data_IF_526021696861
#
_entry.id   IF_526021696861
#
_cell.length_a   1.000
_cell.length_b   1.000
_cell.length_c   1.000
_cell.angle_alpha   90.00
_cell.angle_beta   90.00
_cell.angle_gamma   90.00
#
_symmetry.space_group_name_H-M   'P 1'
#
loop_
_entity.id
_entity.type
_entity.pdbx_description
1 polymer ?
#
# COMPACT_ATOMS: atom_id res chain seq x y z
N UNK A 1 -14.64 2.01 35.41
CA UNK A 1 -14.40 3.18 35.06
C UNK A 1 -13.43 3.59 33.62
N UNK A 2 -12.45 2.90 33.85
CA UNK A 2 -11.11 2.99 33.04
C UNK A 2 -11.55 2.51 31.93
N UNK A 3 -12.18 1.52 31.58
CA UNK A 3 -12.98 1.12 30.07
C UNK A 3 -13.79 2.20 30.01
N UNK A 4 -14.73 2.69 30.20
CA UNK A 4 -15.43 4.12 30.03
C UNK A 4 -14.85 4.52 29.36
N UNK A 5 -14.04 5.30 29.58
CA UNK A 5 -12.88 6.74 29.31
C UNK A 5 -12.08 6.22 27.99
N UNK A 6 -11.56 5.06 28.09
CA UNK A 6 -10.71 4.53 27.18
C UNK A 6 -11.78 4.16 25.99
N UNK A 7 -12.70 3.87 26.14
CA UNK A 7 -14.04 3.83 24.64
C UNK A 7 -14.64 5.14 24.28
N UNK A 8 -14.51 6.50 25.25
CA UNK A 8 -14.76 7.33 24.72
C UNK A 8 -13.71 8.06 23.87
N UNK A 9 -11.95 7.82 24.34
CA UNK A 9 -11.38 8.34 23.50
C UNK A 9 -10.76 7.65 22.52
N UNK A 10 -10.76 6.25 22.41
CA UNK A 10 -10.51 5.53 21.56
C UNK A 10 -11.10 4.75 20.92
N UNK A 11 -12.56 4.57 20.91
CA UNK A 11 -13.58 4.42 20.30
C UNK A 11 -13.60 2.44 20.20
N UNK A 12 -13.94 2.30 19.17
CA UNK A 12 -13.86 0.74 18.92
C UNK A 12 -11.98 0.32 18.58
N UNK A 13 -11.15 1.16 18.80
CA UNK A 13 -9.76 0.93 18.90
C UNK A 13 -9.71 0.50 20.08
N UNK A 14 -9.17 -0.84 20.29
CA UNK A 14 -8.19 -1.92 21.19
C UNK A 14 -7.00 -2.72 21.10
N UNK A 15 -6.67 -3.50 22.44
CA UNK A 15 -5.25 -4.05 22.06
C UNK A 15 -5.59 -5.11 21.51
N UNK A 16 -7.07 -5.64 21.13
CA UNK A 16 -7.46 -7.19 20.31
C UNK A 16 -7.12 -6.29 19.04
N UNK A 17 -7.40 -5.04 18.51
CA UNK A 17 -7.59 -4.89 17.11
C UNK A 17 -6.30 -4.75 16.27
N UNK A 18 -5.39 -5.65 17.18
CA UNK A 18 -3.57 -5.73 16.53
C UNK A 18 -3.92 -7.15 16.51
N UNK A 19 -2.85 -7.70 15.39
CA UNK A 19 -2.69 -9.68 15.01
C UNK A 19 -1.89 -9.79 15.72
N UNK A 20 -1.67 -9.73 17.17
CA UNK A 20 -0.63 -10.19 17.93
C UNK A 20 -1.12 -11.65 17.92
N UNK A 21 -2.34 -12.49 17.70
CA UNK A 21 -2.31 -13.72 18.18
C UNK A 21 -1.70 -14.52 16.86
N UNK A 22 -1.83 -13.86 15.78
CA UNK A 22 -1.42 -14.17 14.39
C UNK A 22 -0.05 -14.42 14.36
N UNK A 23 0.70 -15.15 14.11
CA UNK A 23 2.23 -15.79 14.03
C UNK A 23 2.73 -14.87 12.57
N UNK A 24 1.91 -15.34 11.62
CA UNK A 24 2.42 -14.97 10.52
C UNK A 24 2.64 -13.08 9.79
N UNK A 25 1.12 -12.50 10.52
CA UNK A 25 0.66 -11.32 10.70
C UNK A 25 1.75 -10.17 11.45
N UNK A 26 2.17 -11.17 12.75
CA UNK A 26 3.56 -10.24 13.49
C UNK A 26 4.79 -10.50 12.73
N UNK A 27 4.87 -11.41 12.45
CA UNK A 27 6.59 -11.68 11.24
C UNK A 27 6.57 -10.33 10.03
N UNK A 28 5.36 -10.44 9.59
CA UNK A 28 4.87 -9.72 8.16
C UNK A 28 5.01 -8.35 8.72
N UNK A 29 4.71 -7.91 9.91
CA UNK A 29 4.20 -6.10 10.68
C UNK A 29 6.12 -5.65 10.60
N UNK A 30 6.68 -6.98 11.65
CA UNK A 30 8.24 -6.96 12.13
C UNK A 30 9.19 -6.60 10.75
N UNK A 31 8.77 -7.01 9.71
CA UNK A 31 9.35 -7.33 8.69
C UNK A 31 9.40 -5.89 7.77
N UNK A 32 7.61 -5.14 7.45
CA UNK A 32 7.66 -4.10 6.99
C UNK A 32 8.08 -2.98 8.05
N UNK A 33 8.21 -3.37 9.02
CA UNK A 33 8.68 -1.88 10.57
C UNK A 33 10.08 -2.18 9.81
N UNK A 34 10.75 -3.37 9.91
CA UNK A 34 12.46 -2.88 9.88
C UNK A 34 12.58 -2.16 8.53
N UNK A 35 11.84 -2.31 7.46
CA UNK A 35 12.20 -1.85 6.35
C UNK A 35 11.83 -0.72 5.78
N UNK A 36 10.83 0.08 6.59
CA UNK A 36 10.64 1.18 6.57
C UNK A 36 11.34 1.98 7.20
N UNK A 37 11.99 1.50 8.98
CA UNK A 37 13.03 2.23 9.26
C UNK A 37 14.41 2.15 8.64
N UNK A 38 14.71 0.89 7.94
CA UNK A 38 16.35 0.96 7.20
C UNK A 38 15.97 2.36 6.21
N UNK A 39 14.64 2.17 5.26
CA UNK A 39 14.22 3.35 4.31
C UNK A 39 14.71 4.74 4.96
N UNK A 40 13.86 5.12 5.93
CA UNK A 40 14.09 6.16 6.75
C UNK A 40 15.41 6.82 6.86
N UNK A 41 16.33 5.71 7.64
CA UNK A 41 17.34 5.59 8.31
C UNK A 41 18.64 5.73 6.97
N UNK A 42 18.13 4.99 5.53
CA UNK A 42 18.84 5.13 4.21
C UNK A 42 18.94 6.60 4.17
N UNK A 43 17.49 7.38 3.97
CA UNK A 43 17.03 8.53 3.71
C UNK A 43 17.86 9.55 4.27
N UNK A 44 17.78 9.36 5.85
CA UNK A 44 18.34 10.24 6.58
C UNK A 44 19.55 10.24 6.53
N UNK A 45 20.38 9.23 6.25
CA UNK A 45 21.70 9.06 5.93
C UNK A 45 22.69 9.75 4.93
N UNK A 46 21.56 9.45 3.63
CA UNK A 46 22.50 10.35 2.83
C UNK A 46 21.83 11.49 2.33
N UNK A 47 21.23 12.22 3.15
CA UNK A 47 20.60 13.64 3.07
C UNK A 47 19.55 13.75 2.15
N UNK A 48 19.19 13.12 1.60
CA UNK A 48 17.76 13.27 0.59
C UNK A 48 16.95 13.78 0.80
N UNK A 49 16.23 13.93 2.49
CA UNK A 49 15.14 14.56 2.24
C UNK A 49 14.79 15.91 1.50
N UNK A 50 15.82 16.38 1.28
CA UNK A 50 15.85 18.16 0.64
C UNK A 50 15.32 17.80 -0.91
N UNK A 51 16.40 16.85 -0.99
CA UNK A 51 15.79 16.79 -2.46
C UNK A 51 14.67 15.77 -3.03
N UNK A 52 14.04 14.88 -2.61
CA UNK A 52 12.45 14.12 -2.35
C UNK A 52 11.77 15.43 -2.11
N UNK A 53 11.62 16.22 -1.31
CA UNK A 53 10.35 16.83 -1.04
C UNK A 53 10.48 18.32 -2.16
N UNK A 54 11.50 18.69 -2.49
CA UNK A 54 11.68 19.87 -4.05
C UNK A 54 11.60 19.26 -4.98
N UNK A 55 11.54 18.58 -5.33
CA UNK A 55 11.92 17.57 -6.39
C UNK A 55 10.82 16.55 -6.83
N UNK A 56 10.59 15.57 -5.87
CA UNK A 56 9.54 14.99 -6.14
C UNK A 56 8.34 15.22 -5.79
N UNK A 57 7.99 15.08 -3.95
CA UNK A 57 6.88 15.54 -3.23
C UNK A 57 5.92 16.66 -3.58
N UNK A 58 6.83 17.68 -3.91
CA UNK A 58 6.25 18.95 -4.53
C UNK A 58 5.84 19.04 -6.05
N UNK A 59 6.12 18.33 -6.55
CA UNK A 59 6.32 18.85 -8.09
C UNK A 59 4.97 18.36 -8.91
N UNK A 60 5.31 19.20 -9.72
CA UNK A 60 3.74 19.90 -10.72
C UNK A 60 4.39 18.71 -12.10
N UNK A 61 5.33 18.85 -12.31
CA UNK A 61 5.88 17.79 -13.43
C UNK A 61 4.78 16.87 -13.66
N UNK A 62 4.58 16.51 -14.72
CA UNK A 62 3.12 14.93 -15.33
C UNK A 62 4.24 14.14 -15.38
N UNK A 63 5.37 14.17 -15.83
CA UNK A 63 6.67 13.50 -16.25
C UNK A 63 7.20 11.93 -14.65
N UNK A 64 7.45 12.82 -13.51
CA UNK A 64 7.47 13.13 -12.13
C UNK A 64 6.72 12.63 -11.56
N UNK A 65 5.23 13.16 -12.05
CA UNK A 65 4.09 12.46 -11.06
C UNK A 65 3.49 10.88 -11.61
N UNK A 66 4.04 10.31 -12.99
CA UNK A 66 3.78 9.80 -13.50
C UNK A 66 4.79 8.20 -12.87
N UNK A 67 6.24 8.70 -13.11
CA UNK A 67 6.86 7.79 -12.52
C UNK A 67 6.13 7.85 -11.07
N UNK A 68 6.41 8.34 -10.29
CA UNK A 68 5.91 8.24 -8.86
C UNK A 68 4.52 7.28 -8.98
N UNK A 69 3.75 7.38 -9.87
CA UNK A 69 2.39 6.17 -9.85
C UNK A 69 2.67 5.03 -10.23
N UNK A 70 3.72 5.18 -11.10
CA UNK A 70 4.06 3.59 -11.74
C UNK A 70 4.94 2.95 -10.87
N UNK A 71 5.80 4.15 -9.85
CA UNK A 71 6.69 3.23 -8.63
C UNK A 71 5.71 3.18 -7.54
N UNK A 72 4.52 3.83 -7.20
CA UNK A 72 3.61 3.10 -6.73
C UNK A 72 2.77 1.49 -7.02
N UNK A 73 3.04 1.51 -7.89
CA UNK A 73 2.17 0.19 -8.59
C UNK A 73 3.36 -0.96 -8.72
N UNK A 74 4.58 -1.16 -8.66
CA UNK A 74 5.30 -1.57 -8.38
C UNK A 74 5.70 -2.04 -7.18
N UNK A 75 5.63 -1.03 -6.42
CA UNK A 75 5.14 -1.42 -4.30
C UNK A 75 4.28 -2.50 -4.52
N UNK A 76 2.98 -1.94 -4.81
CA UNK A 76 2.05 -2.52 -4.74
C UNK A 76 1.35 -3.96 -5.36
N UNK A 77 2.44 -4.08 -6.48
CA UNK A 77 2.20 -5.18 -7.14
C UNK A 77 3.48 -6.49 -6.39
N UNK A 78 4.58 -6.23 -5.85
CA UNK A 78 5.29 -6.62 -4.62
C UNK A 78 4.46 -7.13 -3.41
N UNK A 79 3.67 -6.63 -2.91
CA UNK A 79 2.24 -6.97 -2.09
C UNK A 79 1.29 -7.93 -2.51
N UNK A 80 0.62 -7.36 -3.20
CA UNK A 80 -0.50 -8.41 -4.38
C UNK A 80 -0.34 -9.70 -4.82
N UNK A 81 1.28 -8.99 -5.18
CA UNK A 81 1.83 -11.08 -5.57
C UNK A 81 2.24 -12.04 -4.71
N UNK A 82 2.49 -10.97 -3.39
CA UNK A 82 2.75 -11.73 -2.12
C UNK A 82 1.52 -12.71 -1.67
N UNK A 83 0.29 -12.16 -1.88
CA UNK A 83 -1.13 -12.67 -1.14
C UNK A 83 -1.30 -13.78 -2.17
N UNK A 84 -1.29 -13.39 -3.87
CA UNK A 84 -1.49 -14.34 -4.99
C UNK A 84 -0.58 -15.86 -4.11
N UNK A 85 1.07 -15.78 -4.51
CA UNK A 85 1.83 -16.89 -3.87
C UNK A 85 1.31 -17.48 -2.75
N UNK A 86 0.69 -16.90 -1.52
CA UNK A 86 -0.15 -17.43 -0.22
C UNK A 86 -1.45 -18.17 -0.85
N UNK A 87 -2.31 -17.65 -1.29
CA UNK A 87 -3.54 -18.15 -1.77
C UNK A 87 -2.94 -19.60 -2.68
N UNK A 88 -1.91 -19.17 -3.42
CA UNK A 88 -1.50 -20.54 -4.45
C UNK A 88 -0.68 -21.49 -3.28
N UNK A 89 0.16 -21.27 -2.76
CA UNK A 89 0.61 -21.93 -1.34
C UNK A 89 -0.90 -23.09 -0.75
N UNK A 90 -1.45 -22.17 -0.53
CA UNK A 90 -2.38 -22.54 0.54
C UNK A 90 -3.45 -23.75 -0.34
N UNK A 91 -3.64 -23.28 -1.47
CA UNK A 91 -4.48 -24.35 -2.54
C UNK A 91 -3.78 -25.50 -2.73
N UNK A 92 -2.46 -25.63 -2.74
CA UNK A 92 -1.30 -27.01 -3.01
C UNK A 92 -1.43 -27.51 -1.66
N UNK A 93 -1.29 -26.62 -0.36
CA UNK A 93 -1.39 -27.65 0.92
C UNK A 93 -2.53 -28.38 1.09
N UNK A 94 -4.05 -27.67 1.21
CA UNK A 94 -4.73 -27.87 1.23
C UNK A 94 -5.81 -28.64 -0.10
N UNK A 95 -4.50 -29.94 -0.54
CA UNK A 95 -5.30 -30.65 -1.30
C UNK A 95 -5.68 -32.03 -0.74
N UNK A 96 -6.90 -32.42 -0.72
CA UNK A 96 -7.25 -33.35 -0.21
C UNK A 96 -8.59 -32.86 1.18
N UNK A 97 -8.46 -33.64 2.27
CA UNK A 97 -8.76 -33.16 3.41
C UNK A 97 -8.28 -32.77 4.08
N UNK A 98 -7.02 -31.93 3.89
CA UNK A 98 -6.34 -31.33 4.84
C UNK A 98 -6.56 -29.69 4.87
N UNK A 99 -6.83 -29.03 6.17
CA UNK A 99 -6.94 -27.59 6.02
C UNK A 99 -5.89 -26.91 5.84
N UNK A 100 -4.37 -26.84 5.51
CA UNK A 100 -3.78 -26.43 5.40
C UNK A 100 -3.15 -25.27 6.32
N UNK A 101 -2.71 -24.20 5.79
CA UNK A 101 -1.87 -22.89 6.87
C UNK A 101 -2.70 -21.96 6.98
N UNK A 102 -3.63 -21.59 6.48
CA UNK A 102 -4.83 -20.85 5.83
C UNK A 102 -5.94 -21.13 6.70
N UNK A 103 -6.73 -20.34 7.71
CA UNK A 103 -7.93 -20.84 7.79
C UNK A 103 -9.00 -19.91 6.68
N UNK A 104 -10.14 -20.42 7.18
CA UNK A 104 -10.59 -19.87 5.71
C UNK A 104 -11.45 -18.02 5.87
N UNK A 105 -10.93 -17.41 7.48
CA UNK A 105 -11.13 -15.79 7.31
C UNK A 105 -9.90 -15.75 7.05
N UNK A 106 -8.91 -15.71 7.08
CA UNK A 106 -7.80 -14.99 6.64
C UNK A 106 -7.55 -15.42 5.42
N UNK A 107 -7.95 -16.78 4.35
CA UNK A 107 -8.24 -16.87 3.27
C UNK A 107 -8.92 -16.04 2.22
N UNK A 108 -9.78 -15.83 2.69
CA UNK A 108 -10.95 -14.56 2.69
C UNK A 108 -10.53 -13.41 1.93
N UNK A 109 -9.90 -12.71 3.63
CA UNK A 109 -9.46 -11.71 3.93
C UNK A 109 -7.99 -11.14 2.96
N UNK A 110 -7.20 -12.38 2.22
CA UNK A 110 -6.14 -12.19 1.74
C UNK A 110 -6.53 -12.37 0.14
N UNK A 111 -7.69 -13.16 -0.12
CA UNK A 111 -8.20 -12.87 -1.63
C UNK A 111 -8.95 -11.61 -1.80
N UNK A 112 -9.69 -11.12 -0.84
CA UNK A 112 -10.29 -9.82 -1.22
C UNK A 112 -9.11 -8.61 -1.11
N UNK A 113 -8.39 -8.84 -0.33
CA UNK A 113 -6.71 -7.57 -0.40
C UNK A 113 -6.05 -7.58 -1.72
N UNK A 114 -6.04 -9.00 -2.25
CA UNK A 114 -5.24 -8.89 -3.68
C UNK A 114 -6.03 -8.46 -4.80
N UNK A 115 -7.72 -8.65 -4.35
CA UNK A 115 -8.17 -8.23 -5.47
C UNK A 115 -8.44 -6.96 -5.78
N UNK A 116 -8.44 -5.86 -4.54
CA UNK A 116 -8.73 -4.74 -4.15
C UNK A 116 -7.30 -3.94 -4.79
N UNK A 117 -6.22 -4.64 -4.50
CA UNK A 117 -5.41 -4.33 -4.47
C UNK A 117 -4.62 -3.84 -5.79
N UNK A 118 -4.55 -5.46 -6.33
CA UNK A 118 -4.81 -5.59 -8.05
C UNK A 118 -5.03 -4.44 -8.67
N UNK A 119 -5.97 -4.02 -8.61
CA UNK A 119 -7.48 -3.25 -9.36
C UNK A 119 -6.94 -1.60 -9.03
N UNK A 120 -7.29 -1.54 -7.83
CA UNK A 120 -6.70 0.09 -7.40
C UNK A 120 -5.49 0.68 -6.97
N UNK A 121 -4.77 -0.48 -6.96
CA UNK A 121 -3.45 0.11 -6.54
C UNK A 121 -2.37 -0.33 -7.50
N UNK A 122 -2.46 -1.25 -8.45
CA UNK A 122 -1.37 -1.87 -9.60
C UNK A 122 -2.17 -1.55 -10.63
N UNK A 123 -3.00 -1.83 -11.06
CA UNK A 123 -3.62 -1.66 -12.08
C UNK A 123 -4.28 0.11 -13.00
N UNK A 124 -5.02 0.42 -12.41
CA UNK A 124 -5.40 1.68 -12.04
C UNK A 124 -4.15 2.74 -11.96
N UNK A 125 -3.05 2.85 -11.05
CA UNK A 125 -2.40 3.62 -10.69
C UNK A 125 -1.23 3.67 -12.05
N UNK A 126 -0.69 2.34 -12.61
CA UNK A 126 -0.03 2.23 -13.55
C UNK A 126 -0.29 2.57 -14.88
N UNK A 127 -1.49 2.28 -15.57
CA UNK A 127 -2.08 2.91 -16.21
C UNK A 127 -2.15 4.50 -16.02
N UNK A 128 -2.76 4.67 -15.00
CA UNK A 128 -2.89 6.37 -14.91
C UNK A 128 -1.50 7.44 -14.92
N UNK A 129 -0.29 6.09 -14.68
CA UNK A 129 0.96 6.78 -14.73
C UNK A 129 1.63 6.93 -16.16
N UNK A 130 1.31 5.86 -16.93
CA UNK A 130 1.83 6.06 -17.87
C UNK A 130 1.29 6.87 -18.92
N UNK A 131 -0.14 7.29 -18.82
CA UNK A 131 -0.44 8.02 -18.96
C UNK A 131 -0.59 9.80 -18.74
N UNK A 132 0.18 9.69 -17.56
CA UNK A 132 0.41 11.22 -17.47
C UNK A 132 1.99 11.03 -17.75
N UNK A 133 2.46 10.61 -18.43
CA UNK A 133 3.35 10.56 -18.40
C UNK A 133 3.88 10.82 -20.33
N UNK A 134 2.94 9.62 -20.78
CA UNK A 134 3.39 9.99 -22.37
C UNK A 134 2.33 10.60 -23.22
N UNK A 135 0.79 11.04 -22.13
CA UNK A 135 -0.40 11.62 -23.04
C UNK A 135 0.28 13.26 -23.68
N UNK A 136 0.56 13.94 -22.45
CA UNK A 136 0.93 15.15 -22.80
C UNK A 136 2.19 14.95 -24.13
N UNK A 137 2.98 14.41 -23.75
CA UNK A 137 4.56 14.36 -25.03
C UNK A 137 3.56 13.96 -26.56
N UNK A 138 2.96 12.95 -26.71
CA UNK A 138 2.34 12.57 -27.75
C UNK A 138 1.09 13.51 -28.35
N UNK A 139 0.87 14.15 -27.39
CA UNK A 139 -0.12 15.53 -27.92
C UNK A 139 0.72 16.83 -28.45
N UNK A 140 1.91 16.74 -27.99
CA UNK A 140 3.09 18.07 -28.07
C UNK A 140 2.67 18.97 -26.98
N UNK A 141 1.99 18.72 -25.90
CA UNK A 141 2.09 19.60 -25.06
C UNK A 141 3.07 19.66 -23.74
N UNK A 142 3.13 20.82 -23.14
CA UNK A 142 3.67 21.62 -22.15
C UNK A 142 3.49 20.52 -20.90
N UNK A 143 2.22 20.46 -20.51
CA UNK A 143 1.94 19.84 -19.42
C UNK A 143 0.32 19.31 -19.67
N UNK A 144 -0.21 18.82 -18.50
CA UNK A 144 -1.54 18.68 -18.38
C UNK A 144 -2.14 20.12 -17.81
N UNK A 145 -3.62 20.01 -18.32
CA UNK A 145 -4.54 21.04 -17.71
C UNK A 145 -4.38 22.05 -16.21
N UNK A 146 -4.10 20.63 -15.06
CA UNK A 146 -4.34 21.42 -13.89
C UNK A 146 -3.13 20.38 -13.29
N UNK A 147 -2.24 21.10 -13.01
CA UNK A 147 -0.98 20.54 -12.80
C UNK A 147 -1.30 20.14 -11.28
N UNK A 148 -1.62 21.08 -10.39
CA UNK A 148 -1.88 20.94 -9.27
C UNK A 148 -2.23 19.79 -8.40
N UNK A 149 -3.50 19.87 -9.13
CA UNK A 149 -4.97 18.77 -9.43
C UNK A 149 -4.11 17.49 -9.23
N UNK A 150 -3.37 17.25 -10.48
CA UNK A 150 -2.40 16.24 -10.71
C UNK A 150 -1.90 15.49 -9.51
N UNK A 151 -0.87 16.63 -8.66
CA UNK A 151 -0.06 16.35 -7.83
C UNK A 151 -1.26 15.83 -6.56
N UNK A 152 -2.27 16.70 -6.53
CA UNK A 152 -3.15 16.02 -5.04
C UNK A 152 -3.20 14.92 -6.03
N UNK A 153 -4.32 14.45 -6.36
CA UNK A 153 -4.46 13.21 -7.25
C UNK A 153 -3.64 11.98 -6.80
N UNK A 154 -2.61 12.06 -7.04
CA UNK A 154 -1.25 11.38 -6.66
C UNK A 154 -1.25 11.15 -5.19
N UNK A 155 -1.59 12.13 -4.33
CA UNK A 155 -1.73 12.12 -3.04
C UNK A 155 -2.66 11.53 -2.66
N UNK A 156 -3.69 11.87 -2.69
CA UNK A 156 -4.63 11.05 -2.48
C UNK A 156 -4.73 9.73 -2.70
N UNK A 157 -4.37 9.02 -4.11
CA UNK A 157 -3.80 7.80 -4.63
C UNK A 157 -2.82 7.20 -3.31
N UNK A 158 -1.89 7.97 -3.09
CA UNK A 158 -0.97 7.19 -1.77
C UNK A 158 -1.81 7.26 -0.76
N UNK A 159 -2.47 7.95 -0.30
CA UNK A 159 -3.19 8.22 1.37
C UNK A 159 -4.32 6.72 1.38
N UNK A 160 -5.02 6.73 0.39
CA UNK A 160 -5.56 5.56 0.39
C UNK A 160 -5.23 4.30 0.33
N UNK A 161 -4.09 4.28 -0.43
CA UNK A 161 -2.76 2.85 -0.55
C UNK A 161 -2.33 2.86 1.17
N UNK A 162 -2.25 3.73 1.78
CA UNK A 162 -1.31 3.60 3.27
C UNK A 162 -2.77 2.91 4.13
N UNK A 163 -4.38 3.85 4.13
CA UNK A 163 -5.59 3.68 4.67
C UNK A 163 -5.36 1.83 4.58
N UNK A 164 -5.35 1.15 3.01
CA UNK A 164 -5.68 -0.03 2.78
C UNK A 164 -4.69 -0.75 3.51
N UNK A 165 -3.22 -0.42 3.52
CA UNK A 165 -2.32 -1.45 4.39
C UNK A 165 -2.11 -1.59 5.73
N UNK A 166 -2.48 -0.32 6.09
CA UNK A 166 -3.11 0.01 7.13
C UNK A 166 -3.61 -0.85 8.37
N UNK A 167 -5.09 -1.71 7.30
CA UNK A 167 -6.05 -2.23 7.87
C UNK A 167 -5.28 -3.90 7.98
N UNK A 168 -4.25 -3.94 7.57
CA UNK A 168 -3.72 -5.47 7.45
C UNK A 168 -3.09 -5.46 9.05
N UNK A 169 -2.62 -4.36 9.67
CA UNK A 169 -1.99 -3.96 11.21
C UNK A 169 -3.13 -3.73 12.23
N UNK A 170 -4.31 -2.96 12.01
CA UNK A 170 -5.37 -2.10 12.48
C UNK A 170 -6.74 -2.68 12.20
N UNK A 171 -7.07 -3.80 12.93
CA UNK A 171 -8.20 -4.29 12.89
C UNK A 171 -8.03 -5.88 11.59
N UNK A 172 -9.21 -5.64 11.07
CA UNK A 172 -9.12 -6.72 9.77
C UNK A 172 -9.55 -6.04 8.46
N UNK A 173 -9.56 -6.47 7.39
CA UNK A 173 -9.82 -6.77 5.89
C UNK A 173 -11.00 -6.80 5.78
#
# INVERSE_FOLDING_TARGET
MFDNLAKIIFGRLSWESFPIHEPILLVTFAVVALGGVAVVGAVTKYKLWGYLWREWFTTVDHKRIGIMYIILSVVMLLRGFTDALMMRVQQSYAFGAEEGYLNAHHFDQVFTAHGTIMIFFVAMPLITGIINYVMPLQIGARDVAFPFLNNLAFWLTVSAALLVMASLFIGEF
#
